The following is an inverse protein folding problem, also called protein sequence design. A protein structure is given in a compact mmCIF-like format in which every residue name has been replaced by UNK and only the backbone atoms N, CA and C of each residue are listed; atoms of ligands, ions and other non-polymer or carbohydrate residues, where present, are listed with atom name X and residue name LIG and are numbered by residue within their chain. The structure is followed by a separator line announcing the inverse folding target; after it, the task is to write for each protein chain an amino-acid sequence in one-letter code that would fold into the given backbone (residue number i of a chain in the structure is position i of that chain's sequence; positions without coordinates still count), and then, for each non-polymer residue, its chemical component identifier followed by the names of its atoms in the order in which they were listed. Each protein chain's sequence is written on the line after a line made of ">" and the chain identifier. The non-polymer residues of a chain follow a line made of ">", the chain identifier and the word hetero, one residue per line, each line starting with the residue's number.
data_IF_189336918444
#
_entry.id   IF_189336918444
#
_cell.length_a   1.000
_cell.length_b   1.000
_cell.length_c   1.000
_cell.angle_alpha   90.00
_cell.angle_beta   90.00
_cell.angle_gamma   90.00
#
_symmetry.space_group_name_H-M   'P 1'
#
loop_
_entity.id
_entity.type
_entity.pdbx_description
1 polymer ?
#
# COMPACT_ATOMS: atom_id res chain seq x y z
N UNK A 1 11.01 -26.99 19.59
CA UNK A 1 11.87 -26.23 20.35
C UNK A 1 10.99 -24.82 20.77
N UNK A 2 10.30 -24.68 21.97
CA UNK A 2 9.46 -22.79 21.42
C UNK A 2 10.76 -22.05 21.50
N UNK A 3 9.73 -21.33 20.50
CA UNK A 3 10.09 -19.59 20.43
C UNK A 3 10.80 -19.39 20.83
N UNK A 4 12.21 -18.51 20.77
CA UNK A 4 12.48 -17.14 21.99
C UNK A 4 11.47 -16.42 22.03
N UNK A 5 10.97 -16.28 23.57
CA UNK A 5 10.03 -14.77 23.72
C UNK A 5 10.89 -13.54 22.64
N UNK A 6 9.63 -13.25 21.92
CA UNK A 6 10.80 -11.56 21.39
C UNK A 6 10.94 -10.66 22.54
N UNK A 7 11.45 -9.45 22.58
CA UNK A 7 12.15 -9.23 23.05
C UNK A 7 10.65 -7.80 23.38
N UNK A 8 10.11 -7.54 24.79
CA UNK A 8 8.88 -6.67 24.92
C UNK A 8 9.15 -5.50 24.08
N UNK A 9 10.42 -4.50 23.87
CA UNK A 9 10.72 -3.59 23.40
C UNK A 9 9.93 -3.71 21.67
N UNK A 10 9.82 -4.90 20.69
CA UNK A 10 9.49 -5.33 19.59
C UNK A 10 7.62 -5.56 19.65
N UNK A 11 7.44 -6.03 20.66
CA UNK A 11 6.17 -6.23 21.08
C UNK A 11 5.19 -5.73 19.77
N UNK A 12 4.84 -4.55 19.57
CA UNK A 12 4.70 -3.27 18.46
C UNK A 12 5.02 -2.30 18.31
N UNK A 13 4.02 -1.63 17.70
CA UNK A 13 4.62 -0.01 17.17
C UNK A 13 5.06 1.12 18.59
N UNK A 14 4.30 1.05 19.10
CA UNK A 14 4.41 1.82 20.78
C UNK A 14 5.44 1.69 21.71
N UNK A 15 5.58 -0.14 21.85
CA UNK A 15 6.77 -0.28 22.67
C UNK A 15 7.87 -0.27 22.27
N UNK A 16 8.00 -0.14 20.64
CA UNK A 16 9.50 -0.04 20.13
C UNK A 16 9.47 1.71 19.79
N UNK A 17 8.63 2.80 19.54
CA UNK A 17 8.85 3.85 19.71
C UNK A 17 8.90 4.60 20.92
N UNK A 18 8.52 4.38 22.09
CA UNK A 18 9.00 4.64 23.58
C UNK A 18 10.29 4.21 23.68
N UNK A 19 10.72 2.88 23.42
CA UNK A 19 11.26 2.48 23.38
C UNK A 19 13.46 3.12 22.51
N UNK A 20 12.52 3.02 21.57
CA UNK A 20 14.03 4.55 20.64
C UNK A 20 13.68 6.02 21.49
N UNK A 21 13.03 6.40 21.76
CA UNK A 21 12.70 7.76 22.32
C UNK A 21 13.48 7.35 23.82
N UNK A 22 13.51 6.26 24.57
CA UNK A 22 14.41 6.27 25.67
C UNK A 22 15.61 5.77 25.73
N UNK A 23 15.96 5.51 24.34
CA UNK A 23 17.17 5.35 23.75
C UNK A 23 18.01 6.53 23.82
N UNK A 24 17.27 7.48 22.69
CA UNK A 24 17.50 8.72 22.76
C UNK A 24 17.76 10.16 23.81
N UNK A 25 16.84 9.49 25.09
CA UNK A 25 16.75 10.42 25.68
C UNK A 25 18.12 10.13 26.77
N UNK A 26 18.60 9.19 27.15
CA UNK A 26 19.89 8.17 27.69
C UNK A 26 21.10 9.26 26.52
N UNK A 27 20.85 9.41 25.43
CA UNK A 27 21.77 10.08 25.17
C UNK A 27 21.80 11.91 25.21
N UNK A 28 21.21 12.35 25.89
CA UNK A 28 21.66 13.56 26.65
C UNK A 28 20.60 14.21 25.34
N UNK A 29 19.53 13.70 24.44
CA UNK A 29 18.36 14.39 23.77
C UNK A 29 17.09 14.70 24.33
N UNK A 30 16.92 15.74 24.26
CA UNK A 30 14.71 16.00 24.16
C UNK A 30 14.28 15.40 23.64
N UNK A 31 12.89 14.50 24.11
CA UNK A 31 12.24 14.15 22.80
C UNK A 31 10.91 14.13 23.22
N UNK A 32 10.33 14.84 22.00
CA UNK A 32 8.71 15.25 21.92
C UNK A 32 8.42 14.44 21.08
N UNK A 33 7.27 13.55 21.44
CA UNK A 33 6.26 13.02 20.24
C UNK A 33 5.86 13.81 19.00
N UNK A 34 5.75 13.46 18.00
CA UNK A 34 4.94 13.87 17.11
C UNK A 34 3.64 14.18 17.45
N UNK A 35 2.82 15.36 16.55
CA UNK A 35 1.48 15.43 16.56
C UNK A 35 0.84 14.53 15.96
N UNK A 36 -0.38 14.26 16.62
CA UNK A 36 -1.06 13.38 15.67
C UNK A 36 -1.53 13.36 14.48
N UNK A 37 -1.91 12.96 13.44
CA UNK A 37 -1.95 13.05 11.66
C UNK A 37 -0.36 13.86 11.35
N UNK A 38 0.49 13.89 12.10
CA UNK A 38 2.01 14.58 11.29
C UNK A 38 2.25 13.73 10.41
N UNK A 39 2.75 13.86 9.10
CA UNK A 39 3.03 12.94 8.08
C UNK A 39 5.07 12.93 8.38
N UNK A 40 5.66 11.89 8.11
CA UNK A 40 6.94 11.96 7.80
C UNK A 40 7.68 11.64 8.55
N UNK A 41 7.07 11.48 10.04
CA UNK A 41 8.18 11.58 11.55
C UNK A 41 7.39 11.52 12.34
N UNK A 42 7.64 10.23 13.73
CA UNK A 42 7.16 9.92 14.63
C UNK A 42 7.43 10.74 15.94
N UNK A 43 9.23 11.04 16.34
CA UNK A 43 9.69 11.72 17.29
C UNK A 43 10.34 13.29 16.73
N UNK A 44 10.54 14.06 17.52
CA UNK A 44 11.33 15.22 17.50
C UNK A 44 12.36 15.44 18.55
N UNK A 45 13.64 15.60 18.03
CA UNK A 45 14.87 15.52 18.80
C UNK A 45 15.07 16.79 19.30
N UNK A 46 16.00 17.38 20.09
CA UNK A 46 16.68 18.70 20.40
C UNK A 46 17.78 18.37 21.49
N UNK A 47 18.89 18.74 21.16
CA UNK A 47 19.83 19.31 22.11
C UNK A 47 21.12 20.37 21.91
N UNK A 48 20.81 21.34 22.85
CA UNK A 48 21.71 22.85 22.05
C UNK A 48 20.50 22.63 21.04
N UNK A 49 21.20 23.60 20.06
CA UNK A 49 20.88 24.52 18.82
C UNK A 49 20.34 23.24 17.69
N UNK A 50 20.73 22.39 17.92
CA UNK A 50 20.42 21.00 16.88
C UNK A 50 18.70 20.22 17.32
N UNK A 51 18.29 20.68 16.32
CA UNK A 51 16.62 20.00 16.00
C UNK A 51 16.63 18.86 14.90
N UNK A 52 16.19 17.64 15.14
CA UNK A 52 15.65 16.61 14.03
C UNK A 52 14.82 15.87 14.10
N UNK A 53 14.56 15.12 13.81
CA UNK A 53 13.12 14.30 13.57
C UNK A 53 13.92 12.65 13.56
N UNK A 54 12.57 11.83 14.19
CA UNK A 54 13.18 10.30 14.18
C UNK A 54 11.62 9.26 13.13
N UNK A 55 12.10 8.83 12.10
CA UNK A 55 11.25 8.17 11.51
C UNK A 55 11.19 6.66 11.90
N UNK A 56 10.54 6.19 13.01
CA UNK A 56 10.55 4.57 14.17
C UNK A 56 9.88 3.54 13.14
N UNK A 57 10.33 2.55 12.50
CA UNK A 57 9.99 1.62 11.72
C UNK A 57 10.29 0.22 12.22
N UNK A 58 8.67 -0.22 12.94
CA UNK A 58 8.39 -1.44 13.38
C UNK A 58 8.06 -2.08 12.20
N UNK A 59 9.06 -2.94 11.67
CA UNK A 59 9.04 -4.04 10.60
C UNK A 59 9.09 -5.47 11.13
N UNK A 60 8.64 -6.10 10.28
CA UNK A 60 8.66 -7.81 10.31
C UNK A 60 10.40 -8.11 9.79
N UNK A 61 9.77 -8.01 8.47
CA UNK A 61 11.44 -7.65 7.54
C UNK A 61 12.19 -6.97 7.58
N UNK A 62 13.38 -6.56 7.07
CA UNK A 62 14.04 -5.53 6.96
C UNK A 62 13.47 -4.57 5.82
N UNK A 63 14.24 -3.07 6.43
CA UNK A 63 14.13 -2.21 5.81
C UNK A 63 14.40 -2.08 3.87
N UNK A 64 13.22 -1.78 2.89
CA UNK A 64 13.25 -1.57 1.33
C UNK A 64 13.63 -0.21 1.42
N UNK A 65 14.35 -0.24 0.43
CA UNK A 65 15.00 1.13 -0.09
C UNK A 65 13.52 2.34 -0.80
N UNK A 66 12.50 1.70 -0.94
CA UNK A 66 11.15 2.80 -0.77
C UNK A 66 11.09 2.92 0.07
N UNK A 67 11.00 1.90 1.18
CA UNK A 67 10.51 2.79 2.83
C UNK A 67 11.33 3.72 3.18
N UNK A 68 12.75 3.64 2.75
CA UNK A 68 13.83 4.38 3.40
C UNK A 68 14.07 5.59 2.34
N UNK A 69 13.49 5.95 1.26
CA UNK A 69 13.71 7.07 0.15
C UNK A 69 12.32 8.32 0.49
N UNK A 70 11.10 7.21 1.18
CA UNK A 70 10.06 7.90 1.30
C UNK A 70 10.46 8.78 2.72
N UNK A 71 11.18 8.88 3.60
CA UNK A 71 11.99 9.66 4.75
C UNK A 71 12.78 10.51 4.21
N UNK A 72 13.52 10.01 3.00
CA UNK A 72 14.87 11.02 2.61
C UNK A 72 14.17 12.34 1.45
N UNK A 73 13.00 11.51 0.99
CA UNK A 73 12.13 12.78 0.45
C UNK A 73 11.53 13.93 1.54
N UNK A 74 10.78 13.09 2.11
CA UNK A 74 10.33 14.10 3.43
C UNK A 74 11.37 15.12 3.93
N UNK A 75 12.93 14.66 4.37
CA UNK A 75 13.73 15.21 4.90
C UNK A 75 13.98 16.52 3.65
N UNK A 76 13.96 16.20 2.33
CA UNK A 76 14.17 17.43 1.38
C UNK A 76 12.91 18.35 0.85
N UNK A 77 11.81 18.28 1.49
CA UNK A 77 10.67 18.47 1.64
C UNK A 77 10.70 19.99 2.25
N UNK A 78 9.92 21.38 2.26
CA UNK A 78 10.08 22.23 2.59
C UNK A 78 9.89 22.31 4.12
N UNK A 79 8.85 21.31 4.62
CA UNK A 79 8.67 20.73 5.92
C UNK A 79 10.07 19.98 6.29
N UNK A 80 10.57 19.49 5.81
CA UNK A 80 11.63 18.55 6.60
C UNK A 80 12.96 19.20 6.52
N UNK A 81 13.09 20.32 5.19
CA UNK A 81 14.26 21.71 5.76
C UNK A 81 14.34 23.06 7.00
N UNK A 82 12.99 22.80 7.73
CA UNK A 82 12.84 23.04 9.37
C UNK A 82 13.72 22.65 10.06
N UNK A 83 14.40 21.07 9.97
CA UNK A 83 15.08 20.57 10.61
C UNK A 83 16.65 19.94 10.26
N UNK A 84 17.28 19.80 11.10
CA UNK A 84 18.77 20.08 10.95
C UNK A 84 19.16 18.81 9.88
N UNK A 85 18.67 17.75 10.86
CA UNK A 85 18.66 16.30 10.43
C UNK A 85 17.45 15.44 10.45
N UNK A 86 17.08 13.81 10.30
CA UNK A 86 16.85 12.92 10.31
C UNK A 86 17.67 11.80 10.59
N UNK A 87 16.71 10.90 11.83
CA UNK A 87 16.72 9.41 12.02
C UNK A 87 16.10 8.60 11.90
N UNK A 88 16.36 7.60 10.37
CA UNK A 88 15.77 6.22 10.32
C UNK A 88 16.10 4.94 11.20
N UNK A 89 14.98 4.69 12.06
CA UNK A 89 15.17 3.69 13.24
C UNK A 89 14.24 2.71 13.02
N UNK A 90 15.31 0.79 12.76
CA UNK A 90 14.23 -0.02 12.95
C UNK A 90 14.95 -1.13 13.41
N UNK A 91 13.71 -2.42 14.06
CA UNK A 91 13.61 -3.42 14.57
C UNK A 91 14.69 -4.67 13.89
N UNK A 92 14.59 -4.27 12.40
CA UNK A 92 14.91 -5.51 12.28
C UNK A 92 16.60 -5.21 11.64
N UNK A 93 16.89 -4.64 10.76
CA UNK A 93 18.05 -4.11 9.94
C UNK A 93 17.55 -3.37 8.33
N UNK A 94 18.53 -3.44 7.14
CA UNK A 94 18.27 -2.93 5.84
C UNK A 94 18.10 -4.02 4.82
N UNK A 95 17.71 -4.18 3.93
CA UNK A 95 17.87 -4.97 2.56
C UNK A 95 18.98 -4.18 1.67
N UNK A 96 19.59 -5.71 0.76
CA UNK A 96 20.72 -5.23 -0.22
C UNK A 96 19.88 -3.94 -0.96
N UNK A 97 19.19 -3.76 -1.43
CA UNK A 97 18.57 -2.34 -2.13
C UNK A 97 19.05 -1.32 -1.11
N UNK A 98 18.51 -1.33 -0.02
CA UNK A 98 18.56 -0.33 0.69
C UNK A 98 19.85 0.19 1.28
N UNK A 99 20.69 -0.92 1.75
CA UNK A 99 22.08 -0.99 1.84
C UNK A 99 22.82 0.23 0.96
N UNK A 100 22.73 -0.78 -0.30
CA UNK A 100 22.97 -0.07 -1.64
C UNK A 100 22.83 1.85 -2.10
N UNK A 101 21.87 1.91 -1.85
CA UNK A 101 20.83 2.91 -1.83
C UNK A 101 22.23 3.66 -0.84
N UNK A 102 21.84 3.80 0.28
CA UNK A 102 22.47 4.50 1.41
C UNK A 102 23.91 4.65 1.26
N UNK A 103 24.51 3.90 0.41
CA UNK A 103 26.38 3.84 -0.18
C UNK A 103 26.35 4.83 -1.25
N UNK A 104 25.13 5.75 -1.89
CA UNK A 104 25.15 6.53 -2.81
C UNK A 104 25.08 7.50 -2.30
N UNK A 105 24.53 7.86 -1.12
CA UNK A 105 24.70 9.40 -0.43
C UNK A 105 25.72 9.98 0.31
N UNK A 106 26.10 10.75 0.11
CA UNK A 106 27.48 11.72 0.22
C UNK A 106 27.42 12.48 1.65
N UNK A 107 28.56 12.57 2.15
CA UNK A 107 28.87 12.81 3.62
C UNK A 107 27.50 13.77 4.20
N UNK A 108 27.21 14.71 3.33
CA UNK A 108 27.04 15.92 3.81
C UNK A 108 25.06 15.26 3.42
N UNK A 109 24.70 14.08 3.60
CA UNK A 109 23.42 13.62 3.78
C UNK A 109 22.88 14.06 5.17
N UNK A 110 21.66 14.92 5.05
CA UNK A 110 20.82 15.15 6.47
C UNK A 110 20.58 13.78 7.45
N UNK A 111 20.39 12.45 6.41
CA UNK A 111 19.83 11.04 7.21
C UNK A 111 20.64 10.49 7.78
N UNK A 112 19.91 9.94 9.11
CA UNK A 112 21.56 8.97 9.73
C UNK A 112 20.60 7.83 9.69
N UNK A 113 20.89 6.49 9.69
CA UNK A 113 19.96 5.33 9.48
C UNK A 113 20.62 4.10 10.44
N UNK A 114 19.85 3.38 11.53
CA UNK A 114 20.16 2.41 12.15
C UNK A 114 18.63 1.37 12.79
N UNK A 115 19.57 0.78 13.77
CA UNK A 115 18.75 -0.54 14.19
C UNK A 115 18.63 -0.20 15.83
N UNK A 116 17.61 -0.37 16.35
CA UNK A 116 17.17 -0.53 17.96
C UNK A 116 17.42 -1.42 17.94
N UNK A 117 18.63 -1.96 18.94
CA UNK A 117 18.29 -3.46 19.74
C UNK A 117 18.55 -3.25 21.86
N UNK A 118 17.99 -3.80 22.74
CA UNK A 118 17.54 -3.49 23.59
C UNK A 118 18.13 -2.38 24.92
N UNK A 119 19.30 -2.46 24.26
CA UNK A 119 20.00 -1.29 25.05
C UNK A 119 21.07 -0.64 24.37
N UNK A 120 20.72 -0.64 23.07
CA UNK A 120 21.46 0.66 22.42
C UNK A 120 21.37 0.43 20.77
N UNK A 121 20.77 1.73 20.15
CA UNK A 121 20.94 2.47 18.86
C UNK A 121 22.44 2.03 18.54
N UNK A 122 22.44 1.28 16.86
CA UNK A 122 23.37 1.09 16.40
C UNK A 122 23.40 1.34 15.05
N UNK A 123 24.16 2.79 14.45
CA UNK A 123 24.42 3.16 13.40
C UNK A 123 25.00 2.61 12.24
N UNK A 124 24.64 2.37 11.11
CA UNK A 124 24.96 1.15 9.95
C UNK A 124 26.44 1.71 9.36
N UNK A 125 26.58 2.84 9.66
CA UNK A 125 28.42 3.43 8.73
C UNK A 125 29.12 2.96 10.45
N UNK A 126 28.97 2.35 11.17
CA UNK A 126 29.69 1.81 12.76
C UNK A 126 29.99 2.79 13.50
N UNK A 127 29.27 3.97 13.56
CA UNK A 127 28.84 4.48 14.87
C UNK A 127 28.02 3.89 15.58
N UNK A 128 28.26 3.87 17.34
CA UNK A 128 27.29 3.04 18.29
C UNK A 128 26.95 4.73 18.86
N UNK A 129 24.98 4.42 18.84
CA UNK A 129 24.37 5.32 19.15
C UNK A 129 23.49 5.28 20.27
N UNK A 130 24.74 4.72 21.25
CA UNK A 130 24.76 5.29 22.73
C UNK A 130 23.42 3.78 23.50
N UNK A 131 23.86 4.40 24.90
CA UNK A 131 22.80 3.43 25.54
C UNK A 131 22.95 3.14 27.72
N UNK A 132 21.31 2.95 27.95
CA UNK A 132 21.62 2.78 29.13
C UNK A 132 20.85 4.17 29.82
N UNK A 133 19.83 4.00 30.82
CA UNK A 133 18.95 3.13 31.74
C UNK A 133 17.21 3.46 31.79
N UNK A 134 16.36 3.05 32.62
CA UNK A 134 15.40 3.38 33.22
C UNK A 134 14.54 4.90 33.11
N UNK A 135 13.13 5.01 32.80
CA UNK A 135 11.92 4.60 32.97
C UNK A 135 10.84 4.83 31.82
N UNK A 136 10.00 4.29 31.41
CA UNK A 136 8.86 4.53 31.12
C UNK A 136 7.62 4.90 31.40
N UNK A 137 6.90 6.65 31.35
CA UNK A 137 5.21 6.57 31.64
C UNK A 137 4.91 6.01 30.59
N UNK A 138 3.62 6.03 30.50
CA UNK A 138 2.97 5.50 29.00
C UNK A 138 1.54 5.96 28.65
N UNK A 139 1.42 6.61 27.38
CA UNK A 139 0.37 7.08 26.88
C UNK A 139 -0.42 6.53 25.39
N UNK A 140 -1.35 5.97 25.63
CA UNK A 140 -2.11 5.21 24.26
C UNK A 140 -2.53 6.50 23.26
N UNK A 141 -1.81 6.16 22.32
CA UNK A 141 -2.49 7.08 20.75
C UNK A 141 -3.38 5.74 20.07
N UNK A 142 -4.53 6.54 19.45
CA UNK A 142 -5.49 5.96 18.55
C UNK A 142 -4.86 6.24 17.13
N UNK A 143 -4.67 5.43 16.72
CA UNK A 143 -3.77 5.26 15.46
C UNK A 143 -5.32 5.72 13.95
N UNK A 144 -5.49 6.61 13.25
CA UNK A 144 -6.13 6.95 12.21
C UNK A 144 -7.22 5.54 11.42
N UNK A 145 -8.07 5.56 11.42
CA UNK A 145 -8.89 4.64 11.14
C UNK A 145 -8.36 4.71 9.21
N UNK A 146 -8.04 3.65 9.10
CA UNK A 146 -7.46 3.37 7.46
C UNK A 146 -8.44 2.73 6.42
N UNK A 147 -8.73 3.21 4.97
CA UNK A 147 -9.54 2.24 4.40
C UNK A 147 -8.36 1.04 3.80
N UNK A 148 -9.63 0.01 3.30
CA UNK A 148 -9.04 -1.41 3.32
C UNK A 148 -9.82 -1.12 1.84
N UNK A 149 -9.20 -2.05 0.86
CA UNK A 149 -9.14 -2.44 -0.43
C UNK A 149 -8.82 -3.75 -0.61
N UNK A 150 -9.62 -5.15 -1.45
CA UNK A 150 -9.24 -6.48 -1.61
C UNK A 150 -9.52 -6.60 -3.06
N UNK A 151 -8.62 -7.11 -3.68
CA UNK A 151 -8.88 -7.25 -4.99
C UNK A 151 -9.09 -9.06 -5.20
N UNK A 152 -10.39 -9.52 -5.20
CA UNK A 152 -10.04 -11.16 -5.10
C UNK A 152 -9.98 -11.34 -7.17
N UNK A 153 -9.97 -12.21 -6.89
CA UNK A 153 -10.35 -13.18 -8.55
C UNK A 153 -10.35 -14.75 -8.25
N UNK A 154 -11.87 -15.15 -9.19
CA UNK A 154 -12.35 -16.03 -9.39
C UNK A 154 -11.34 -17.09 -10.53
N UNK A 155 -10.54 -16.52 -11.05
CA UNK A 155 -9.30 -17.40 -11.62
C UNK A 155 -8.03 -16.51 -11.72
N UNK A 156 -6.99 -17.20 -12.37
CA UNK A 156 -6.03 -16.84 -12.93
C UNK A 156 -6.30 -15.63 -14.12
N UNK A 157 -5.39 -14.68 -14.72
CA UNK A 157 -5.31 -13.59 -15.77
C UNK A 157 -6.92 -13.10 -16.22
N UNK A 158 -7.67 -12.88 -15.58
CA UNK A 158 -8.58 -11.58 -15.39
C UNK A 158 -7.79 -10.47 -14.45
N UNK A 159 -6.40 -9.87 -14.37
CA UNK A 159 -5.83 -8.96 -14.50
C UNK A 159 -5.88 -8.69 -12.54
N UNK A 160 -6.07 -9.10 -11.88
CA UNK A 160 -6.19 -9.36 -10.26
C UNK A 160 -5.01 -8.46 -9.85
N UNK A 161 -3.87 -8.77 -10.13
CA UNK A 161 -2.89 -7.88 -9.75
C UNK A 161 -2.47 -6.43 -10.32
N UNK A 162 -2.57 -6.64 -11.78
CA UNK A 162 -3.09 -5.23 -12.93
C UNK A 162 -4.08 -4.10 -12.13
N UNK A 163 -5.39 -4.72 -11.76
CA UNK A 163 -6.39 -3.55 -10.75
C UNK A 163 -5.95 -3.53 -9.62
N UNK A 164 -5.06 -4.02 -9.26
CA UNK A 164 -4.23 -3.80 -7.50
C UNK A 164 -3.63 -2.88 -7.78
N UNK A 165 -2.54 -3.35 -8.56
CA UNK A 165 -1.31 -1.95 -8.86
C UNK A 165 -1.61 -0.59 -9.59
N UNK A 166 -2.69 -0.60 -10.36
CA UNK A 166 -3.16 0.56 -11.20
C UNK A 166 -4.22 1.62 -10.34
N UNK A 167 -5.00 1.12 -9.34
CA UNK A 167 -5.98 1.78 -8.24
C UNK A 167 -5.01 1.91 -7.51
N UNK A 168 -3.80 1.12 -6.61
CA UNK A 168 -2.88 2.15 -5.80
C UNK A 168 -2.76 3.50 -6.25
N UNK A 169 -1.75 3.37 -7.81
CA UNK A 169 -1.57 4.46 -8.82
C UNK A 169 -2.76 5.70 -8.53
N UNK A 170 -3.91 5.30 -8.75
CA UNK A 170 -4.96 6.24 -9.23
C UNK A 170 -5.03 6.77 -7.90
N UNK A 171 -5.19 6.34 -6.95
CA UNK A 171 -5.96 7.14 -6.01
C UNK A 171 -3.87 7.87 -4.80
N UNK A 172 -2.80 6.98 -5.16
CA UNK A 172 -1.80 7.85 -4.86
C UNK A 172 -1.71 9.29 -5.45
N UNK A 173 -2.21 9.24 -7.12
CA UNK A 173 -2.29 10.51 -8.20
C UNK A 173 -3.74 11.66 -7.54
N UNK A 174 -4.66 10.98 -7.18
CA UNK A 174 -5.48 11.99 -6.33
C UNK A 174 -4.82 12.50 -5.21
N UNK A 175 -3.74 11.75 -4.33
CA UNK A 175 -2.93 12.90 -3.01
C UNK A 175 -3.03 11.66 -1.78
N UNK A 176 -4.03 10.85 -2.21
CA UNK A 176 -3.63 9.48 -0.82
C UNK A 176 -2.27 8.46 -0.80
N UNK A 177 -2.22 8.68 0.37
CA UNK A 177 -1.35 7.82 0.79
C UNK A 177 -1.52 6.57 0.56
N UNK A 178 -0.81 5.58 0.00
CA UNK A 178 -1.66 4.61 -0.27
C UNK A 178 0.14 3.08 -0.10
N UNK A 179 -0.54 2.38 0.98
CA UNK A 179 -0.14 1.11 0.60
C UNK A 179 -0.18 -0.16 0.04
N UNK A 180 0.75 -1.28 -0.83
CA UNK A 180 -0.27 -2.24 -1.47
C UNK A 180 0.31 -3.36 -0.41
N UNK A 181 -0.27 -4.51 -0.56
CA UNK A 181 0.07 -5.38 0.43
C UNK A 181 -0.19 -6.86 -0.48
N UNK A 182 0.98 -7.55 -0.91
CA UNK A 182 0.53 -8.79 -1.41
C UNK A 182 0.53 -9.57 -0.87
N UNK A 183 -0.97 -10.11 -0.79
CA UNK A 183 -1.62 -11.45 0.03
C UNK A 183 -1.27 -12.85 -0.83
N UNK A 184 -1.02 -13.15 -2.41
CA UNK A 184 -0.97 -13.73 -2.84
C UNK A 184 0.28 -14.42 -3.18
N UNK A 185 0.38 -16.09 -2.67
CA UNK A 185 1.80 -16.89 -2.14
C UNK A 185 2.47 -16.72 -3.49
N UNK A 186 1.63 -16.59 -4.82
CA UNK A 186 2.65 -16.27 -5.87
C UNK A 186 4.01 -15.07 -5.94
N UNK A 187 3.05 -13.90 -5.15
CA UNK A 187 4.00 -12.60 -5.02
C UNK A 187 3.91 -12.37 -6.11
N UNK A 188 3.42 -11.81 -7.04
CA UNK A 188 3.04 -11.28 -8.74
C UNK A 188 2.78 -10.59 -8.58
N UNK A 189 2.64 -9.68 -7.80
CA UNK A 189 2.87 -7.79 -7.56
C UNK A 189 4.38 -7.54 -7.31
N UNK A 190 4.99 -8.28 -6.22
CA UNK A 190 6.25 -7.78 -5.84
C UNK A 190 7.11 -8.51 -6.72
N UNK A 191 7.02 -9.11 -7.76
CA UNK A 191 7.58 -9.75 -9.16
C UNK A 191 7.85 -8.47 -9.69
N UNK A 192 6.46 -7.97 -10.45
CA UNK A 192 6.43 -6.55 -11.23
C UNK A 192 6.66 -5.48 -10.90
N UNK A 193 6.85 -4.79 -9.86
CA UNK A 193 6.92 -3.47 -8.69
C UNK A 193 8.11 -3.71 -7.92
N UNK A 194 8.74 -4.69 -7.51
CA UNK A 194 9.25 -5.19 -6.24
C UNK A 194 8.65 -4.52 -5.04
N UNK A 195 9.71 -3.86 -4.07
CA UNK A 195 9.07 -3.19 -2.82
C UNK A 195 8.16 -1.66 -3.00
N UNK A 196 8.22 -1.28 -3.99
CA UNK A 196 7.52 0.16 -4.21
C UNK A 196 7.48 0.22 -5.43
N UNK A 197 6.58 0.91 -6.22
CA UNK A 197 6.34 1.60 -7.16
C UNK A 197 6.25 3.03 -7.18
N UNK A 198 6.70 3.67 -7.95
CA UNK A 198 6.65 4.86 -8.51
C UNK A 198 5.83 5.24 -8.96
N UNK A 199 4.77 6.60 -8.64
CA UNK A 199 3.68 7.10 -9.79
C UNK A 199 4.20 8.09 -9.76
N UNK A 200 4.43 9.39 -10.77
CA UNK A 200 4.97 10.37 -11.57
C UNK A 200 3.32 11.58 -11.60
N UNK A 201 3.83 12.33 -10.67
CA UNK A 201 2.59 13.16 -10.79
C UNK A 201 2.77 14.44 -11.86
N UNK A 202 2.39 14.16 -12.93
CA UNK A 202 2.51 15.37 -13.99
C UNK A 202 2.51 16.94 -13.75
N UNK A 203 1.83 16.99 -12.40
CA UNK A 203 1.42 18.27 -11.79
C UNK A 203 2.08 18.68 -10.35
N UNK A 204 3.22 17.60 -10.32
CA UNK A 204 4.04 18.21 -8.91
C UNK A 204 5.11 16.85 -8.92
N UNK A 205 5.65 16.77 -7.48
CA UNK A 205 6.59 15.95 -6.84
C UNK A 205 5.60 14.15 -7.41
N UNK A 206 6.42 13.39 -7.70
CA UNK A 206 5.85 12.03 -7.60
C UNK A 206 5.67 11.16 -6.76
N UNK A 207 5.01 10.37 -6.19
CA UNK A 207 5.09 9.80 -4.94
C UNK A 207 5.47 8.21 -4.97
N UNK A 208 5.99 7.13 -4.26
CA UNK A 208 6.55 6.00 -4.40
C UNK A 208 5.33 5.04 -2.98
N UNK A 209 4.77 4.40 -3.69
CA UNK A 209 3.90 3.33 -3.09
C UNK A 209 4.69 2.29 -2.71
N UNK A 210 4.81 2.31 -0.97
CA UNK A 210 4.93 0.86 -0.53
C UNK A 210 4.39 -0.50 -1.04
N UNK A 211 5.16 -1.36 -1.44
CA UNK A 211 4.63 -2.68 -1.32
C UNK A 211 4.95 -3.37 -0.32
N UNK A 212 4.16 -4.49 0.54
CA UNK A 212 4.64 -5.25 1.70
C UNK A 212 4.06 -6.89 1.07
N UNK A 213 4.42 -7.61 1.24
CA UNK A 213 4.50 -9.18 1.51
C UNK A 213 3.57 -8.94 3.01
N UNK A 214 2.30 -10.05 2.30
CA UNK A 214 0.92 -10.34 3.15
C UNK A 214 1.72 -10.81 4.88
N UNK A 215 3.07 -11.77 4.38
CA UNK A 215 3.49 -11.79 6.23
C UNK A 215 3.74 -10.95 6.64
N UNK A 216 4.49 -9.99 6.24
CA UNK A 216 5.65 -8.88 6.57
C UNK A 216 4.45 -7.68 6.88
N UNK A 217 3.11 -7.56 6.83
CA UNK A 217 2.43 -6.54 6.54
C UNK A 217 2.13 -6.49 8.39
N UNK A 218 1.79 -5.26 8.45
CA UNK A 218 0.82 -4.47 10.35
C UNK A 218 0.82 -3.48 10.07
N UNK A 219 -0.68 -2.65 10.42
CA UNK A 219 -0.76 -1.63 10.31
C UNK A 219 -0.04 -0.49 10.73
N UNK A 220 0.79 -0.50 11.72
CA UNK A 220 2.24 0.12 11.71
C UNK A 220 3.40 0.41 10.92
N UNK A 221 3.70 -1.09 10.14
CA UNK A 221 4.40 -0.62 9.06
C UNK A 221 4.26 0.38 8.36
N UNK A 222 3.31 0.73 7.78
CA UNK A 222 2.84 1.89 7.28
C UNK A 222 1.77 2.75 8.14
N UNK A 223 1.89 3.36 9.24
CA UNK A 223 1.10 4.22 10.01
C UNK A 223 0.90 5.13 9.26
N UNK A 224 1.74 5.99 8.10
CA UNK A 224 0.77 7.46 7.27
C UNK A 224 0.11 7.32 6.05
N UNK A 225 -0.22 6.03 5.71
CA UNK A 225 -0.96 4.84 4.98
C UNK A 225 -2.13 5.70 5.54
N UNK A 226 -3.36 6.52 4.48
CA UNK A 226 -4.81 6.27 4.81
C UNK A 226 -5.93 5.40 4.06
N UNK A 227 -5.13 4.96 3.03
CA UNK A 227 -5.30 3.60 2.23
C UNK A 227 -4.66 2.34 2.12
N UNK A 228 -5.23 1.40 2.07
CA UNK A 228 -4.51 -0.27 1.89
C UNK A 228 -4.78 -1.34 0.45
N UNK A 229 -4.34 -1.06 0.14
CA UNK A 229 -4.47 -2.27 -1.58
C UNK A 229 -4.39 -3.47 -1.18
N UNK A 230 -4.87 -4.61 -0.50
CA UNK A 230 -4.51 -6.20 -0.90
C UNK A 230 -4.93 -6.72 -1.88
N UNK A 231 -3.83 -7.07 -2.70
CA UNK A 231 -3.91 -8.15 -3.86
C UNK A 231 -4.35 -9.43 -3.59
N UNK A 232 -5.18 -9.80 -3.16
CA UNK A 232 -5.68 -11.08 -2.57
C UNK A 232 -5.48 -12.65 -3.62
N UNK A 233 -5.25 -13.43 -2.66
CA UNK A 233 -5.02 -14.50 -3.26
C UNK A 233 -6.64 -15.37 -4.17
N UNK A 234 -6.10 -16.23 -4.88
CA UNK A 234 -7.60 -16.35 -5.67
C UNK A 234 -8.26 -17.33 -4.85
N UNK A 235 -7.91 -17.99 -4.16
CA UNK A 235 -8.54 -18.81 -3.20
C UNK A 235 -8.75 -18.37 -1.85
N UNK A 236 -10.19 -17.88 -1.01
CA UNK A 236 -10.18 -16.79 -0.12
C UNK A 236 -9.94 -17.47 0.81
N UNK A 237 -9.47 -18.57 1.28
CA UNK A 237 -9.29 -19.40 2.81
C UNK A 237 -7.51 -18.92 2.67
N UNK A 238 -6.71 -18.76 1.73
CA UNK A 238 -5.47 -18.31 1.71
C UNK A 238 -4.69 -16.82 2.17
N UNK A 239 -6.13 -16.19 1.86
CA UNK A 239 -6.28 -15.04 2.40
C UNK A 239 -6.47 -14.94 4.11
N UNK A 240 -5.46 -13.69 4.92
CA UNK A 240 -5.76 -13.40 6.73
C UNK A 240 -7.26 -13.24 6.83
N UNK A 241 -7.65 -13.89 7.87
CA UNK A 241 -9.47 -13.64 7.78
C UNK A 241 -9.58 -12.07 8.65
N UNK A 242 -8.82 -11.88 9.00
CA UNK A 242 -8.45 -10.43 10.00
C UNK A 242 -8.11 -9.60 9.35
N UNK A 243 -7.77 -9.62 8.06
CA UNK A 243 -7.91 -8.54 6.76
C UNK A 243 -8.75 -9.09 6.16
N UNK A 244 -9.32 -9.84 6.15
CA UNK A 244 -11.01 -9.98 4.91
C UNK A 244 -12.04 -9.24 5.77
N UNK A 245 -11.95 -9.14 7.08
CA UNK A 245 -13.00 -8.81 7.98
C UNK A 245 -12.51 -7.02 7.97
N UNK A 246 -11.55 -6.49 8.20
CA UNK A 246 -11.10 -4.80 7.59
C UNK A 246 -11.48 -4.62 6.68
N UNK A 247 -11.81 -5.35 5.43
CA UNK A 247 -11.95 -4.46 3.92
C UNK A 247 -13.08 -3.53 4.22
N UNK A 248 -13.40 -2.75 3.80
CA UNK A 248 -14.33 -1.90 3.88
C UNK A 248 -14.92 -1.63 2.01
N UNK A 249 -14.07 -2.66 0.97
CA UNK A 249 -14.20 -2.50 -0.93
C UNK A 249 -13.98 -3.54 -1.02
N UNK A 250 -13.94 -4.46 -1.90
CA UNK A 250 -13.70 -6.00 -2.65
C UNK A 250 -14.66 -5.66 -4.18
N UNK A 251 -13.10 -5.72 -4.66
CA UNK A 251 -12.56 -5.44 -6.24
C UNK A 251 -12.55 -6.84 -7.49
N UNK A 252 -13.63 -7.63 -7.38
CA UNK A 252 -13.60 -8.69 -8.21
C UNK A 252 -13.73 -8.26 -9.90
N UNK A 253 -12.39 -8.10 -10.78
CA UNK A 253 -12.47 -8.07 -12.09
C UNK A 253 -12.69 -9.29 -13.06
N UNK A 254 -13.47 -8.78 -14.23
CA UNK A 254 -14.42 -10.16 -14.80
C UNK A 254 -14.26 -9.80 -16.39
N UNK A 255 -14.34 -10.51 -17.23
CA UNK A 255 -14.13 -10.15 -18.71
C UNK A 255 -15.43 -10.15 -19.62
N UNK A 256 -15.72 -9.19 -20.03
CA UNK A 256 -17.43 -8.71 -20.55
C UNK A 256 -16.83 -9.18 -22.00
N UNK A 257 -17.35 -11.35 -21.78
CA UNK A 257 -17.53 -11.75 -23.23
C UNK A 257 -18.49 -13.27 -22.50
N UNK A 258 -19.23 -13.78 -23.38
CA UNK A 258 -19.85 -14.86 -23.33
C UNK A 258 -19.74 -15.64 -22.47
N UNK A 259 -18.49 -16.10 -22.75
CA UNK A 259 -17.42 -17.17 -21.67
C UNK A 259 -17.13 -16.64 -20.17
N UNK A 260 -16.84 -15.24 -20.15
CA UNK A 260 -16.47 -14.68 -18.99
C UNK A 260 -17.45 -14.37 -17.82
N UNK A 261 -18.49 -13.76 -18.99
CA UNK A 261 -20.09 -13.92 -17.84
C UNK A 261 -20.73 -15.16 -17.11
N UNK A 262 -20.78 -16.19 -18.06
CA UNK A 262 -21.22 -17.27 -17.26
C UNK A 262 -20.62 -17.94 -16.75
N UNK A 263 -19.16 -18.79 -16.97
CA UNK A 263 -17.83 -19.13 -16.29
C UNK A 263 -17.54 -18.01 -15.26
N UNK A 264 -17.47 -16.96 -14.80
CA UNK A 264 -17.29 -16.21 -14.16
C UNK A 264 -18.17 -15.98 -13.24
N UNK A 265 -19.71 -15.72 -13.57
CA UNK A 265 -20.59 -14.96 -13.11
C UNK A 265 -21.07 -16.34 -12.00
N UNK A 266 -20.96 -17.85 -11.36
CA UNK A 266 -20.87 -18.44 -11.22
C UNK A 266 -20.18 -18.60 -9.97
N UNK A 267 -19.11 -18.24 -9.94
CA UNK A 267 -17.91 -18.41 -9.20
C UNK A 267 -17.94 -16.85 -8.23
N UNK A 268 -18.09 -15.80 -8.98
CA UNK A 268 -17.84 -14.34 -8.47
C UNK A 268 -18.96 -14.69 -7.08
N UNK A 269 -20.51 -15.34 -7.91
CA UNK A 269 -21.82 -15.37 -7.00
C UNK A 269 -20.93 -16.29 -5.20
N UNK A 270 -19.94 -17.39 -5.76
CA UNK A 270 -19.60 -17.79 -4.60
C UNK A 270 -18.64 -17.13 -3.88
N UNK A 271 -17.34 -16.29 -4.73
CA UNK A 271 -16.91 -15.74 -3.73
C UNK A 271 -17.54 -14.45 -2.82
N UNK A 272 -18.23 -13.75 -3.65
CA UNK A 272 -19.22 -13.00 -2.62
C UNK A 272 -20.10 -13.72 -1.50
N UNK A 273 -20.42 -14.97 -1.69
CA UNK A 273 -21.50 -15.55 -0.52
C UNK A 273 -20.09 -15.78 0.62
N UNK A 274 -19.08 -15.97 0.01
CA UNK A 274 -18.04 -16.78 1.11
C UNK A 274 -17.60 -15.55 1.42
N UNK A 275 -16.89 -14.38 1.05
CA UNK A 275 -16.44 -13.07 1.59
C UNK A 275 -17.27 -12.96 2.92
N UNK A 276 -18.82 -12.84 2.64
CA UNK A 276 -19.95 -12.52 3.21
C UNK A 276 -20.17 -13.58 4.46
N UNK A 277 -19.63 -14.26 4.48
CA UNK A 277 -18.98 -15.26 5.64
C UNK A 277 -18.45 -14.65 6.67
N UNK A 278 -17.17 -13.92 6.31
CA UNK A 278 -16.46 -13.37 6.91
C UNK A 278 -16.54 -12.08 6.86
N UNK A 279 -16.54 -11.39 6.30
CA UNK A 279 -17.34 -9.83 6.25
C UNK A 279 -18.82 -8.85 5.51
N UNK A 280 -19.20 -8.74 6.78
CA UNK A 280 -20.78 -8.55 6.09
C UNK A 280 -21.17 -6.70 5.94
N UNK A 281 -19.78 -6.41 6.31
CA UNK A 281 -20.21 -4.53 6.27
C UNK A 281 -19.61 -4.01 5.04
N UNK A 282 -18.45 -4.94 3.96
CA UNK A 282 -17.73 -4.65 2.32
C UNK A 282 -18.28 -4.09 2.05
N UNK A 283 -18.38 -3.57 1.06
CA UNK A 283 -18.99 -2.88 -0.10
C UNK A 283 -17.83 -3.49 -1.51
N UNK A 284 -18.88 -5.20 -2.21
CA UNK A 284 -18.45 -5.80 -3.11
C UNK A 284 -18.30 -5.25 -4.74
N UNK A 285 -17.65 -4.90 -5.80
CA UNK A 285 -17.84 -4.72 -6.87
C UNK A 285 -17.41 -5.20 -7.75
N UNK A 286 -18.06 -5.90 -8.92
CA UNK A 286 -17.94 -6.42 -9.91
C UNK A 286 -17.43 -5.43 -11.04
N UNK A 287 -16.37 -5.49 -11.50
CA UNK A 287 -15.79 -4.27 -12.43
C UNK A 287 -15.78 -5.34 -13.70
N UNK A 288 -15.56 -4.48 -14.75
CA UNK A 288 -15.09 -5.34 -16.22
C UNK A 288 -13.89 -4.73 -16.10
N UNK A 289 -13.14 -5.69 -16.55
CA UNK A 289 -11.37 -5.28 -17.13
C UNK A 289 -11.28 -5.92 -18.52
N UNK A 290 -10.37 -5.44 -19.28
CA UNK A 290 -10.30 -5.58 -20.29
C UNK A 290 -11.48 -5.67 -21.25
N UNK A 291 -11.78 -4.61 -21.59
CA UNK A 291 -13.20 -4.08 -21.89
C UNK A 291 -12.40 -3.57 -23.97
N UNK A 292 -13.15 -4.12 -24.20
CA UNK A 292 -13.37 -4.10 -25.73
C UNK A 292 -14.70 -3.68 -26.42
N UNK A 293 -14.81 -2.94 -26.92
CA UNK A 293 -15.99 -2.09 -27.75
C UNK A 293 -16.82 -3.41 -28.45
N UNK A 294 -17.79 -4.13 -28.35
CA UNK A 294 -18.35 -5.10 -29.65
C UNK A 294 -19.01 -4.50 -30.36
N UNK A 295 -19.56 -3.41 -30.32
CA UNK A 295 -20.45 -2.60 -31.05
C UNK A 295 -21.68 -2.63 -30.56
N UNK A 296 -22.56 -1.54 -30.80
CA UNK A 296 -23.79 -1.52 -30.36
C UNK A 296 -24.86 -2.62 -29.71
N UNK A 297 -25.09 -3.60 -30.81
CA UNK A 297 -25.96 -4.39 -31.17
C UNK A 297 -25.77 -5.76 -29.96
N UNK A 298 -24.21 -6.00 -29.82
CA UNK A 298 -23.11 -7.00 -28.84
C UNK A 298 -23.41 -6.65 -27.72
N UNK A 299 -23.04 -5.01 -27.52
CA UNK A 299 -23.04 -4.37 -25.96
C UNK A 299 -24.22 -4.62 -25.25
N UNK A 300 -25.59 -4.40 -26.12
CA UNK A 300 -27.23 -3.99 -25.66
C UNK A 300 -27.28 -5.91 -24.98
N UNK A 301 -26.99 -7.00 -26.01
CA UNK A 301 -27.04 -8.37 -25.44
C UNK A 301 -25.97 -8.82 -24.32
N UNK A 302 -24.66 -8.35 -24.21
CA UNK A 302 -23.92 -8.62 -23.02
C UNK A 302 -24.57 -7.99 -22.18
N UNK A 303 -24.58 -6.74 -21.85
CA UNK A 303 -25.03 -6.31 -21.01
C UNK A 303 -26.17 -6.96 -20.31
N UNK A 304 -27.03 -7.18 -21.38
CA UNK A 304 -28.96 -8.17 -20.73
C UNK A 304 -28.51 -9.01 -19.99
N UNK A 305 -27.05 -9.86 -19.83
CA UNK A 305 -26.48 -11.61 -19.57
C UNK A 305 -25.98 -10.91 -18.54
N UNK A 306 -24.68 -10.25 -18.36
CA UNK A 306 -24.32 -9.68 -17.12
C UNK A 306 -25.07 -9.18 -16.14
N UNK A 307 -25.98 -8.40 -16.28
CA UNK A 307 -27.10 -7.79 -15.73
C UNK A 307 -27.58 -9.03 -14.93
N UNK A 308 -28.27 -9.81 -15.59
CA UNK A 308 -29.17 -11.31 -15.72
C UNK A 308 -27.81 -11.59 -14.71
N UNK A 309 -26.98 -12.16 -14.74
CA UNK A 309 -26.02 -13.30 -14.53
C UNK A 309 -25.72 -13.11 -12.50
N UNK A 310 -26.23 -11.71 -12.26
CA UNK A 310 -26.25 -10.89 -10.71
C UNK A 310 -27.56 -10.51 -10.44
N UNK A 311 -28.72 -10.43 -10.89
CA UNK A 311 -29.63 -10.11 -10.55
C UNK A 311 -30.39 -10.66 -9.37
N UNK A 312 -29.88 -11.78 -8.83
CA UNK A 312 -30.86 -12.18 -7.65
C UNK A 312 -29.73 -11.96 -6.26
N UNK A 313 -28.66 -11.55 -6.58
CA UNK A 313 -27.49 -11.38 -5.55
C UNK A 313 -27.57 -10.01 -5.22
N UNK A 314 -27.81 -8.95 -6.98
CA UNK A 314 -27.93 -7.08 -6.41
C UNK A 314 -29.30 -7.17 -5.39
N UNK A 315 -30.43 -8.01 -5.49
CA UNK A 315 -31.69 -7.61 -4.89
C UNK A 315 -31.90 -8.15 -3.14
N UNK A 316 -30.62 -8.91 -3.03
CA UNK A 316 -30.62 -9.46 -0.86
C UNK A 316 -29.29 -9.25 -0.48
N UNK A 317 -28.47 -8.20 -1.57
CA UNK A 317 -26.82 -7.67 -0.69
C UNK A 317 -27.11 -6.44 -1.38
N UNK A 318 -27.54 -5.17 -0.52
CA UNK A 318 -27.25 -3.83 -1.25
C UNK A 318 -25.98 -3.26 -0.78
N UNK A 319 -24.51 -3.77 -0.77
CA UNK A 319 -23.73 -3.44 -0.80
C UNK A 319 -22.82 -4.15 -1.55
N UNK A 320 -23.68 -5.13 -2.76
CA UNK A 320 -23.26 -5.83 -3.74
C UNK A 320 -23.41 -4.84 -4.80
N UNK A 321 -22.41 -4.23 -6.32
CA UNK A 321 -22.42 -3.57 -7.21
C UNK A 321 -21.84 -4.13 -8.31
N UNK A 322 -23.04 -4.30 -8.79
CA UNK A 322 -22.12 -4.72 -10.38
C UNK A 322 -22.43 -3.97 -11.46
N UNK A 323 -20.78 -3.15 -11.65
CA UNK A 323 -20.93 -2.18 -12.37
C UNK A 323 -21.24 -2.22 -14.06
N UNK A 324 -21.89 -1.27 -14.19
CA UNK A 324 -21.91 -0.80 -15.92
C UNK A 324 -20.92 -0.85 -16.55
N UNK A 325 -20.45 -1.44 -17.48
CA UNK A 325 -19.50 -1.15 -17.95
C UNK A 325 -19.83 -0.04 -18.88
N UNK A 326 -20.54 0.60 -19.48
CA UNK A 326 -20.86 1.82 -19.77
C UNK A 326 -20.68 3.07 -18.64
N UNK A 327 -21.00 2.69 -17.69
CA UNK A 327 -20.28 4.16 -16.42
C UNK A 327 -18.89 3.32 -16.21
N UNK A 328 -18.72 2.71 -15.61
CA UNK A 328 -16.90 2.37 -15.88
C UNK A 328 -16.33 1.05 -16.02
N UNK A 329 -15.34 1.03 -17.01
CA UNK A 329 -14.80 -0.49 -17.26
C UNK A 329 -13.10 -0.17 -17.42
N UNK A 330 -12.28 -0.74 -16.98
CA UNK A 330 -10.93 -0.98 -17.33
C UNK A 330 -10.88 -1.32 -19.16
N UNK A 331 -10.67 -0.13 -20.12
CA UNK A 331 -10.41 -0.83 -21.50
C UNK A 331 -9.02 -1.43 -21.69
N UNK A 332 -9.53 -2.29 -22.93
CA UNK A 332 -7.90 -2.87 -23.41
C UNK A 332 -7.04 -1.88 -23.72
N UNK A 333 -5.64 -2.10 -23.24
CA UNK A 333 -4.35 -1.64 -23.49
C UNK A 333 -3.17 -2.10 -23.87
N UNK A 334 -2.72 -2.16 -24.65
CA UNK A 334 -1.42 -2.15 -24.83
C UNK A 334 -0.17 -2.04 -23.47
N UNK A 335 -0.13 -0.84 -22.99
CA UNK A 335 0.09 -0.61 -21.98
C UNK A 335 0.49 -1.81 -20.54
N UNK A 336 -1.33 -1.92 -20.64
CA UNK A 336 -1.93 -3.05 -19.55
C UNK A 336 -0.97 -4.36 -19.68
N UNK A 337 -1.52 -4.83 -21.33
CA UNK A 337 -1.56 -6.19 -21.42
C UNK A 337 0.35 -6.51 -21.74
N UNK A 338 1.28 -5.27 -21.93
CA UNK A 338 2.34 -5.60 -21.94
C UNK A 338 3.51 -4.89 -20.33
N UNK A 339 2.39 -5.06 -19.42
CA UNK A 339 2.61 -4.20 -18.35
C UNK A 339 3.74 -5.39 -17.45
N UNK A 340 5.11 -5.46 -17.07
CA UNK A 340 5.90 -6.34 -16.71
C UNK A 340 7.37 -6.48 -17.96
N UNK A 341 7.07 -5.79 -18.86
CA UNK A 341 8.06 -5.71 -20.03
C UNK A 341 9.38 -5.20 -19.12
N UNK A 342 9.11 -4.06 -18.49
CA UNK A 342 10.53 -3.38 -18.24
C UNK A 342 10.95 -4.22 -17.55
N UNK A 343 10.82 -5.83 -16.64
CA UNK A 343 11.37 -6.66 -16.20
C UNK A 343 12.50 -7.02 -16.89
N UNK A 344 12.08 -7.51 -18.43
CA UNK A 344 12.56 -8.45 -19.54
C UNK A 344 13.88 -7.20 -19.99
N UNK A 345 13.37 -5.94 -19.95
CA UNK A 345 14.11 -4.85 -20.47
C UNK A 345 15.46 -4.52 -19.86
N UNK A 346 15.28 -4.52 -18.52
CA UNK A 346 16.48 -4.22 -17.97
C UNK A 346 16.42 -5.40 -16.16
N UNK A 347 16.86 -6.54 -17.03
CA UNK A 347 16.69 -7.74 -15.91
C UNK A 347 17.48 -7.15 -14.53
N UNK A 348 18.63 -6.48 -14.57
CA UNK A 348 19.75 -6.29 -13.87
C UNK A 348 19.55 -5.35 -12.86
N UNK A 349 18.42 -4.62 -13.07
CA UNK A 349 17.93 -3.34 -12.44
C UNK A 349 16.11 -2.49 -13.14
N UNK A 350 15.22 -3.70 -12.68
CA UNK A 350 13.91 -3.32 -13.36
C UNK A 350 13.61 -2.59 -12.70
N UNK A 351 12.81 -1.18 -13.92
CA UNK A 351 12.22 -0.22 -13.33
C UNK A 351 10.87 -0.11 -12.89
N UNK A 352 10.67 0.05 -11.49
CA UNK A 352 9.12 0.22 -10.69
C UNK A 352 8.34 1.20 -11.47
N UNK A 353 7.74 0.61 -12.14
CA UNK A 353 6.54 1.40 -13.02
C UNK A 353 5.02 0.79 -12.90
N UNK A 354 4.18 1.97 -13.12
CA UNK A 354 2.78 1.23 -14.20
C UNK A 354 2.21 2.12 -15.33
N UNK A 355 1.46 1.19 -15.97
CA UNK A 355 1.25 1.26 -16.87
C UNK A 355 0.44 3.01 -17.01
N UNK A 356 0.99 3.69 -16.85
CA UNK A 356 0.41 5.16 -17.23
C UNK A 356 1.01 6.39 -18.09
N UNK A 357 2.31 5.48 -18.87
CA UNK A 357 2.47 6.34 -19.58
C UNK A 357 1.50 7.12 -20.55
N UNK A 358 2.03 8.47 -20.96
CA UNK A 358 1.54 9.13 -22.20
C UNK A 358 1.31 8.01 -23.97
N UNK A 359 0.08 7.99 -24.01
CA UNK A 359 0.39 7.92 -25.91
C UNK A 359 -0.86 8.85 -26.63
N UNK A 360 -0.20 9.38 -27.16
CA UNK A 360 -0.88 10.46 -28.00
C UNK A 360 -1.13 11.79 -26.93
N UNK A 361 -0.57 11.78 -25.83
CA UNK A 361 -1.35 12.95 -24.70
C UNK A 361 -2.01 12.60 -24.10
N UNK A 362 -2.46 11.33 -24.13
CA UNK A 362 -3.24 10.61 -23.07
C UNK A 362 -3.01 8.92 -22.41
N UNK A 363 -3.62 9.04 -21.54
CA UNK A 363 -3.64 7.62 -20.87
C UNK A 363 -4.73 6.63 -20.23
N UNK A 364 -5.06 6.10 -20.91
CA UNK A 364 -6.54 5.21 -20.92
C UNK A 364 -6.33 4.75 -19.60
N UNK A 365 -5.52 3.74 -19.25
CA UNK A 365 -5.47 3.10 -18.50
C UNK A 365 -5.64 4.08 -17.08
N UNK A 366 -5.14 5.34 -16.95
CA UNK A 366 -4.85 5.76 -15.77
C UNK A 366 -6.00 6.80 -15.87
N UNK A 367 -6.77 6.78 -16.76
CA UNK A 367 -8.45 7.55 -16.60
C UNK A 367 -9.20 6.78 -16.05
N UNK A 368 -9.40 5.22 -16.68
CA UNK A 368 -10.20 4.31 -16.14
C UNK A 368 -9.69 4.12 -14.56
N UNK A 369 -8.33 3.63 -14.10
CA UNK A 369 -8.57 3.97 -12.56
C UNK A 369 -8.88 5.05 -11.44
N UNK A 370 -8.59 6.09 -12.57
CA UNK A 370 -9.12 7.57 -11.44
C UNK A 370 -10.38 7.08 -11.33
N UNK A 371 -11.20 7.50 -12.80
CA UNK A 371 -12.85 6.72 -12.72
C UNK A 371 -13.57 5.26 -12.26
N UNK A 372 -12.27 4.32 -11.72
CA UNK A 372 -12.96 3.48 -10.51
C UNK A 372 -12.85 3.78 -9.60
N UNK A 373 -11.68 4.64 -9.08
CA UNK A 373 -12.04 4.90 -7.59
C UNK A 373 -12.87 6.31 -7.29
N UNK A 374 -13.17 7.04 -8.23
CA UNK A 374 -14.25 8.11 -8.51
C UNK A 374 -15.83 7.37 -8.31
N UNK A 375 -15.99 6.57 -8.57
CA UNK A 375 -17.42 5.49 -9.00
C UNK A 375 -17.45 5.18 -7.84
N UNK A 376 -16.21 4.42 -7.00
CA UNK A 376 -16.05 3.66 -5.60
C UNK A 376 -17.15 4.58 -4.76
N UNK A 377 -15.77 5.71 -4.52
CA UNK A 377 -16.26 7.22 -3.75
C UNK A 377 -18.13 7.64 -4.08
N UNK A 378 -18.84 7.69 -4.96
CA UNK A 378 -19.98 8.30 -5.22
C UNK A 378 -21.07 7.14 -4.88
N UNK A 379 -20.23 5.74 -5.54
CA UNK A 379 -21.75 4.49 -4.43
C UNK A 379 -21.60 4.40 -2.87
N UNK A 380 -20.46 4.34 -2.49
CA UNK A 380 -20.03 3.61 -1.26
C UNK A 380 -19.50 4.58 -0.01
N UNK A 381 -19.45 5.72 -0.35
CA UNK A 381 -18.70 6.97 0.32
C UNK A 381 -17.07 6.64 1.20
N UNK A 382 -16.29 7.21 0.33
CA UNK A 382 -14.86 6.86 1.49
C UNK A 382 -14.98 8.00 2.28
N UNK A 383 -15.61 8.98 2.38
CA UNK A 383 -15.37 10.33 3.17
C UNK A 383 -13.75 11.05 3.51
N UNK A 384 -12.49 9.84 2.52
CA UNK A 384 -11.66 10.52 3.39
C UNK A 384 -11.01 11.56 1.74
N UNK A 385 -11.92 10.69 0.48
CA UNK A 385 -11.56 11.46 -0.97
C UNK A 385 -12.46 12.82 -1.17
N UNK A 386 -13.40 13.26 -0.21
CA UNK A 386 -13.61 14.45 -0.06
C UNK A 386 -13.21 15.58 1.00
N UNK A 387 -12.57 15.10 2.04
CA UNK A 387 -11.98 16.04 3.54
C UNK A 387 -10.91 16.84 2.65
N UNK A 388 -11.61 18.42 1.95
CA UNK A 388 -10.59 19.09 1.26
C UNK A 388 -11.53 20.18 1.39
#
# INVERSE_FOLDING_TARGET
>A
MPSPLEPQFIQDFTHFEQHVAKLIHKADWTVETAKTNQPGYDLVVKKGNLVGVVQVKWLKGNVTAPQLLKFADFLDSDEGKKFNFGWFITTKGFGGPALALMRTWGKDTRIRCGIAHENKLVGIDGDSVIGGRSNPETTEEITPKKVYFGIFTCKGGVGKTTVAGHLAGALALQGFNVALVDLDPEQNLQKLVGDGVFVPNPKGVGTTIQVFNGNDWNEDAARDCQIVICDCSPALERNPGELVKRLDYCIIPTTFNPLGISKHGKVIQSTVTDIRKINHEAHLFVLVNNFKDPGIKRLRLLKEVYSNAYKEISKIDNKFHCIDPEEVCIRTSDLLYYWGIHILENPENPASRLAFDLVGGRCYPREDFINLADYIERKAGIGILRAN
#
